data_IF_458935763544
#
_entry.id   IF_458935763544
#
_cell.length_a   1.000
_cell.length_b   1.000
_cell.length_c   1.000
_cell.angle_alpha   90.00
_cell.angle_beta   90.00
_cell.angle_gamma   90.00
#
_symmetry.space_group_name_H-M   'P 1'
#
loop_
_entity.id
_entity.type
_entity.pdbx_description
1 polymer ?
#
# COMPACT_ATOMS: atom_id res chain seq x y z
N UNK A 1 8.16 -8.34 -11.63
CA UNK A 1 6.76 -8.43 -11.48
C UNK A 1 6.72 -8.71 -9.77
N UNK A 2 6.14 -8.54 -9.02
CA UNK A 2 5.99 -9.19 -7.46
C UNK A 2 4.88 -10.07 -7.45
N UNK A 3 4.76 -11.20 -6.80
CA UNK A 3 3.94 -12.33 -6.79
C UNK A 3 3.21 -12.03 -5.78
N UNK A 4 2.12 -11.97 -5.17
CA UNK A 4 0.96 -13.06 -3.66
C UNK A 4 2.02 -13.75 -3.29
N UNK A 5 2.44 -14.34 -3.75
CA UNK A 5 4.06 -15.29 -2.62
C UNK A 5 4.78 -14.46 -1.91
N UNK A 6 5.30 -13.48 -2.81
CA UNK A 6 6.62 -12.27 -2.07
C UNK A 6 5.60 -11.28 -1.34
N UNK A 7 4.46 -11.17 -1.43
CA UNK A 7 3.90 -10.25 -0.43
C UNK A 7 3.12 -11.12 0.88
N UNK A 8 2.98 -12.27 0.49
CA UNK A 8 2.92 -13.00 1.87
C UNK A 8 3.96 -13.10 2.46
N UNK A 9 4.95 -13.75 1.79
CA UNK A 9 6.36 -13.55 2.75
C UNK A 9 6.50 -12.64 3.84
N UNK A 10 6.10 -11.01 2.89
CA UNK A 10 6.62 -9.98 3.30
C UNK A 10 5.91 -9.61 3.97
N UNK A 11 4.60 -9.98 4.39
CA UNK A 11 3.67 -9.72 5.48
C UNK A 11 3.87 -11.03 6.99
N UNK A 12 4.21 -11.89 6.17
CA UNK A 12 4.79 -12.53 7.63
C UNK A 12 6.14 -12.54 8.16
N UNK A 13 7.07 -12.58 7.45
CA UNK A 13 8.62 -12.63 8.08
C UNK A 13 8.76 -11.34 8.00
N UNK A 14 8.76 -10.10 7.56
CA UNK A 14 8.32 -8.85 7.74
C UNK A 14 9.84 -8.27 6.91
N UNK A 15 10.11 -9.21 5.70
CA UNK A 15 11.23 -8.76 4.81
C UNK A 15 11.03 -7.40 3.72
N UNK A 16 9.78 -6.96 3.72
CA UNK A 16 9.42 -5.61 3.22
C UNK A 16 8.58 -5.49 3.75
N UNK A 17 8.44 -3.56 4.36
CA UNK A 17 7.38 -2.96 4.36
C UNK A 17 6.60 -3.08 2.95
N UNK A 18 4.92 -3.26 3.47
CA UNK A 18 4.00 -2.84 2.53
C UNK A 18 3.38 -1.52 2.92
N UNK A 19 3.06 -0.62 1.63
CA UNK A 19 2.08 0.82 1.80
C UNK A 19 0.73 0.52 1.03
N UNK A 20 -0.35 0.80 1.79
CA UNK A 20 -1.57 0.83 1.02
C UNK A 20 -1.85 1.74 0.50
N UNK A 21 -2.18 1.95 -0.60
CA UNK A 21 -2.62 3.54 -0.91
C UNK A 21 -4.33 4.10 -0.77
N UNK A 22 -4.87 3.09 -0.79
CA UNK A 22 -6.26 3.04 -0.41
C UNK A 22 -6.53 4.33 0.73
N UNK A 23 -7.45 4.47 0.65
CA UNK A 23 -8.65 5.53 1.14
C UNK A 23 -8.58 5.01 2.90
N UNK A 24 -8.25 5.46 3.72
CA UNK A 24 -8.26 5.25 5.54
C UNK A 24 -9.25 4.46 5.50
N UNK A 25 -10.94 4.83 5.32
CA UNK A 25 -11.78 3.94 5.78
C UNK A 25 -12.04 2.38 5.18
N UNK A 26 -11.78 2.01 3.96
CA UNK A 26 -11.09 0.78 2.80
C UNK A 26 -10.08 -0.19 3.84
N UNK A 27 -8.83 0.43 3.73
CA UNK A 27 -8.00 0.12 4.24
C UNK A 27 -8.53 -0.93 6.42
N UNK A 28 -9.37 0.19 7.11
CA UNK A 28 -9.31 -0.29 8.15
C UNK A 28 -10.78 -1.12 8.26
N UNK A 29 -11.63 -1.41 7.13
CA UNK A 29 -12.32 -2.49 7.16
C UNK A 29 -13.90 -1.65 7.49
N UNK A 30 -13.72 0.04 7.43
CA UNK A 30 -14.59 0.63 7.88
C UNK A 30 -16.02 0.79 6.62
N UNK A 31 -15.56 0.15 5.55
CA UNK A 31 -16.52 0.84 3.98
C UNK A 31 -16.49 -0.78 3.61
N UNK A 32 -17.41 -1.08 2.86
CA UNK A 32 -16.90 -1.91 1.50
C UNK A 32 -15.91 -1.58 0.27
N UNK A 33 -15.48 -2.19 -0.22
CA UNK A 33 -15.07 -2.23 -1.50
C UNK A 33 -15.49 -1.81 -2.80
N UNK A 34 -15.40 -1.29 -2.98
CA UNK A 34 -16.25 -0.75 -4.31
C UNK A 34 -16.66 -1.61 -5.43
N UNK A 35 -15.87 -3.01 -5.40
CA UNK A 35 -15.55 -4.21 -6.01
C UNK A 35 -16.45 -5.25 -5.42
N UNK A 36 -17.70 -5.31 -5.82
CA UNK A 36 -18.34 -6.52 -5.18
C UNK A 36 -17.37 -7.30 -4.77
N UNK A 37 -17.83 -8.25 -3.74
CA UNK A 37 -17.30 -9.84 -3.43
C UNK A 37 -15.65 -9.88 -2.54
N UNK A 38 -15.52 -8.56 -2.69
CA UNK A 38 -13.68 -8.53 -1.96
C UNK A 38 -14.07 -8.47 -0.26
N UNK A 39 -13.40 -8.94 0.45
CA UNK A 39 -13.43 -8.87 1.57
C UNK A 39 -12.78 -7.18 2.16
N UNK A 40 -12.97 -6.92 3.10
CA UNK A 40 -13.10 -5.42 3.82
C UNK A 40 -11.41 -5.51 4.34
N UNK A 41 -10.60 -4.56 4.90
CA UNK A 41 -9.48 -4.40 5.95
C UNK A 41 -8.34 -4.73 4.41
N UNK A 42 -7.01 -5.02 5.04
CA UNK A 42 -5.73 -4.83 4.36
C UNK A 42 -5.24 -5.69 4.99
N UNK A 43 -3.80 -5.74 4.31
CA UNK A 43 -2.64 -6.94 3.95
C UNK A 43 -1.97 -6.49 5.21
N UNK A 44 -2.24 -7.88 6.54
CA UNK A 44 -1.67 -7.52 7.55
C UNK A 44 -0.06 -7.07 7.41
N UNK A 45 0.31 -6.19 8.62
CA UNK A 45 1.02 -5.31 8.52
C UNK A 45 1.64 -4.17 7.94
N UNK A 46 0.75 -4.18 7.12
CA UNK A 46 0.46 -2.91 5.68
C UNK A 46 0.36 -1.51 6.41
N UNK A 47 0.87 -0.84 6.13
CA UNK A 47 1.24 0.97 6.43
C UNK A 47 0.15 1.56 5.15
N UNK A 48 -0.64 2.31 5.79
CA UNK A 48 -1.80 3.08 5.05
C UNK A 48 -0.88 4.36 5.08
N UNK A 49 -0.87 4.72 3.13
CA UNK A 49 -0.74 6.15 2.63
C UNK A 49 -1.17 6.32 2.15
N UNK A 50 -2.23 6.79 1.86
CA UNK A 50 -3.62 7.11 1.13
C UNK A 50 -2.95 8.06 -0.14
N UNK A 51 -2.90 7.50 -1.28
CA UNK A 51 -2.35 8.51 -2.84
C UNK A 51 -3.10 9.94 -2.77
N UNK A 52 -3.92 10.14 -1.95
CA UNK A 52 -4.70 11.60 -2.45
C UNK A 52 -3.86 12.84 -1.24
N UNK A 53 -3.03 11.89 -0.14
CA UNK A 53 -2.26 12.41 0.69
C UNK A 53 -1.38 13.21 -0.19
N UNK A 54 -0.38 12.81 -1.00
CA UNK A 54 0.37 12.59 -1.82
C UNK A 54 0.23 13.77 -3.29
N UNK A 55 -1.16 14.51 -2.96
CA UNK A 55 -0.93 15.12 -4.44
C UNK A 55 -1.62 16.43 -3.99
N UNK A 56 -1.61 17.72 -4.55
CA UNK A 56 -1.78 18.56 -3.91
C UNK A 56 -2.40 19.61 -5.49
N UNK A 57 -3.72 19.99 -5.59
CA UNK A 57 -3.94 20.02 -6.80
C UNK A 57 -3.49 19.50 -8.64
N UNK A 58 -3.30 18.49 -8.58
CA UNK A 58 -2.89 17.07 -9.40
C UNK A 58 -1.33 17.14 -9.58
N UNK A 59 -0.84 17.88 -9.29
CA UNK A 59 0.90 17.71 -8.87
C UNK A 59 1.03 17.07 -7.49
N UNK A 60 2.53 16.25 -7.59
CA UNK A 60 3.04 15.79 -6.29
C UNK A 60 3.13 16.85 -5.23
N UNK A 61 3.00 16.64 -4.15
CA UNK A 61 3.20 17.54 -2.70
C UNK A 61 4.98 17.59 -2.79
N UNK A 62 5.60 18.42 -2.13
CA UNK A 62 6.94 18.41 -2.22
C UNK A 62 7.90 17.39 -1.55
N UNK A 63 8.92 17.36 -2.02
CA UNK A 63 9.59 16.22 -1.31
C UNK A 63 9.83 16.26 0.23
N UNK A 64 10.03 17.79 0.76
CA UNK A 64 9.88 17.64 2.70
C UNK A 64 8.18 17.29 2.89
N UNK A 65 7.40 17.53 2.15
CA UNK A 65 5.92 17.33 2.35
C UNK A 65 5.60 16.10 2.24
N UNK A 66 6.26 15.10 1.15
CA UNK A 66 6.10 13.96 0.94
C UNK A 66 7.01 13.24 1.88
N UNK A 67 8.00 13.38 2.44
CA UNK A 67 9.13 13.03 3.60
C UNK A 67 7.99 13.33 4.84
N UNK A 68 7.84 13.75 5.21
CA UNK A 68 6.57 14.11 6.64
C UNK A 68 5.91 13.23 6.39
N UNK A 69 4.70 12.83 5.57
CA UNK A 69 3.91 11.92 5.53
C UNK A 69 4.46 10.30 5.23
N UNK A 70 5.34 10.01 4.34
CA UNK A 70 6.09 8.56 5.00
C UNK A 70 6.55 8.76 6.17
N UNK A 71 7.36 9.23 6.42
CA UNK A 71 8.06 9.05 8.28
C UNK A 71 7.20 8.96 9.37
N UNK A 72 5.63 9.91 9.26
CA UNK A 72 4.61 10.26 9.91
C UNK A 72 4.10 9.03 9.97
N UNK A 73 3.89 8.09 8.98
CA UNK A 73 3.21 6.46 8.69
C UNK A 73 4.10 5.34 9.19
N UNK A 74 5.70 6.02 9.62
CA UNK A 74 6.54 4.83 10.02
C UNK A 74 7.50 4.02 9.10
N UNK A 75 7.10 4.77 7.88
CA UNK A 75 7.88 4.06 6.73
C UNK A 75 9.20 4.19 6.94
N UNK A 76 10.21 3.27 6.49
CA UNK A 76 11.80 3.87 6.71
C UNK A 76 12.55 3.20 5.23
N UNK A 77 13.30 4.20 4.66
CA UNK A 77 13.76 4.39 3.43
C UNK A 77 14.75 2.82 3.01
N UNK A 78 15.19 2.61 4.56
CA UNK A 78 16.43 1.43 4.71
C UNK A 78 16.45 0.31 4.68
N UNK A 79 14.71 0.12 4.23
CA UNK A 79 14.04 -1.59 3.78
C UNK A 79 13.35 -1.57 2.61
N UNK A 80 13.53 -2.58 2.18
CA UNK A 80 12.45 -3.20 0.79
C UNK A 80 11.01 -2.78 1.10
N UNK A 81 10.21 -1.52 -0.44
CA UNK A 81 9.17 -1.47 -0.19
C UNK A 81 7.79 -1.79 -1.11
N UNK A 82 6.76 -2.78 -0.71
CA UNK A 82 6.22 -3.36 -1.37
C UNK A 82 4.90 -2.27 -1.57
N UNK A 83 4.74 -1.72 -2.62
CA UNK A 83 3.55 -0.56 -3.27
C UNK A 83 1.85 -0.98 -3.70
N UNK A 84 0.82 -1.07 -2.70
CA UNK A 84 -0.41 -1.69 -3.14
C UNK A 84 -1.54 -0.72 -3.36
N UNK A 85 -2.62 -1.18 -3.86
CA UNK A 85 -3.47 -0.19 -3.48
C UNK A 85 -4.77 -1.61 -3.95
N UNK A 86 -6.07 -0.84 -4.43
CA UNK A 86 -7.28 -1.54 -5.02
C UNK A 86 -7.20 -2.69 -5.82
N UNK A 87 -6.83 -2.02 -7.02
CA UNK A 87 -6.09 -2.46 -8.30
C UNK A 87 -4.88 -2.14 -9.74
N UNK A 88 -3.75 -1.93 -8.53
CA UNK A 88 -2.72 -1.46 -8.82
C UNK A 88 -2.59 0.09 -9.89
N UNK A 89 -3.60 0.62 -10.02
CA UNK A 89 -3.53 1.76 -10.53
C UNK A 89 -2.78 3.28 -9.28
N UNK A 90 -3.54 3.49 -8.59
CA UNK A 90 -3.67 4.44 -7.48
C UNK A 90 -2.24 4.30 -6.83
N UNK A 91 -1.79 3.20 -6.86
CA UNK A 91 -0.34 2.13 -6.13
C UNK A 91 1.17 3.09 -6.86
N UNK A 92 0.36 3.55 -8.14
CA UNK A 92 1.68 4.29 -9.20
C UNK A 92 2.17 6.01 -8.39
N UNK A 93 0.86 6.28 -7.78
CA UNK A 93 1.29 7.48 -7.36
C UNK A 93 2.51 7.64 -5.94
N UNK A 94 1.78 6.14 -5.22
CA UNK A 94 3.00 6.25 -4.01
C UNK A 94 4.09 5.44 -4.86
N UNK A 95 4.76 4.87 -5.49
CA UNK A 95 5.64 4.63 -6.75
C UNK A 95 6.28 5.83 -6.89
N UNK A 96 6.01 6.74 -7.70
CA UNK A 96 6.16 7.70 -8.16
C UNK A 96 6.85 8.49 -7.34
N UNK A 97 6.19 9.25 -5.87
CA UNK A 97 6.83 9.75 -4.92
C UNK A 97 8.06 9.65 -4.20
N UNK A 98 7.38 8.22 -4.13
CA UNK A 98 9.31 7.63 -3.52
C UNK A 98 9.88 7.67 -4.30
N UNK A 99 9.85 7.28 -5.83
CA UNK A 99 11.38 7.92 -6.55
C UNK A 99 11.22 9.40 -6.48
N UNK A 100 10.54 10.46 -6.77
CA UNK A 100 10.87 11.42 -6.16
C UNK A 100 11.75 11.55 -4.95
N UNK A 101 11.61 10.93 -4.29
CA UNK A 101 12.72 11.04 -3.21
C UNK A 101 13.64 10.14 -3.03
N UNK A 102 14.14 9.72 -4.43
CA UNK A 102 15.38 8.63 -4.61
C UNK A 102 15.42 7.73 -3.94
N UNK A 103 14.24 7.01 -3.06
CA UNK A 103 14.13 6.07 -2.32
C UNK A 103 14.16 4.83 -3.31
N UNK A 104 15.56 3.37 -2.87
CA UNK A 104 15.27 2.17 -3.83
C UNK A 104 14.83 1.55 -3.14
N UNK A 105 14.98 0.60 -4.09
CA UNK A 105 13.96 -1.16 -3.80
C UNK A 105 12.55 -0.99 -3.63
N UNK A 106 11.78 0.13 -4.34
CA UNK A 106 10.68 0.19 -4.22
C UNK A 106 10.18 -0.73 -5.60
N UNK A 107 9.02 -1.80 -5.23
CA UNK A 107 7.87 -2.18 -6.22
C UNK A 107 6.45 -2.16 -6.09
N UNK A 108 6.62 -2.32 -7.29
CA UNK A 108 4.91 -2.57 -7.21
C UNK A 108 4.22 -4.26 -7.27
N UNK A 109 3.52 -4.30 -6.11
CA UNK A 109 2.22 -5.51 -6.72
C UNK A 109 0.91 -4.86 -7.46
N UNK A 110 1.02 -5.53 -8.38
CA UNK A 110 -0.38 -5.03 -9.14
C UNK A 110 -1.54 -5.85 -8.61
N UNK A 111 -1.40 -7.29 -8.59
CA UNK A 111 -2.46 -7.73 -8.04
C UNK A 111 -3.30 -7.48 -7.30
N UNK A 112 -2.72 -6.26 -6.06
CA UNK A 112 -3.09 -5.22 -5.05
C UNK A 112 -4.36 -6.25 -4.17
N UNK A 113 -4.69 -5.22 -3.79
CA UNK A 113 -6.02 -5.94 -3.08
C UNK A 113 -7.27 -6.79 -3.78
N UNK A 114 -7.31 -6.33 -5.23
CA UNK A 114 -8.17 -7.22 -6.03
C UNK A 114 -7.68 -8.84 -6.03
N UNK A 115 -6.62 -9.28 -6.04
CA UNK A 115 -6.27 -10.22 -5.58
C UNK A 115 -5.89 -10.76 -4.21
N UNK A 116 -5.66 -10.10 -3.35
CA UNK A 116 -5.70 -10.50 -2.30
C UNK A 116 -6.95 -10.59 -1.29
N UNK A 117 -7.89 -9.59 -1.89
CA UNK A 117 -9.05 -9.25 -0.91
C UNK A 117 -9.48 -10.52 -1.88
N UNK A 118 -9.80 -10.99 -2.65
CA UNK A 118 -10.68 -12.07 -2.91
C UNK A 118 -10.31 -13.29 -2.91
N UNK A 119 -9.12 -13.55 -2.50
CA UNK A 119 -8.78 -14.92 -1.76
C UNK A 119 -8.85 -15.29 -0.53
N UNK A 120 -9.47 -16.33 -0.09
CA UNK A 120 -9.67 -16.82 1.46
C UNK A 120 -9.02 -17.13 2.53
N UNK A 121 -8.07 -17.73 1.21
CA UNK A 121 -6.34 -18.31 2.19
C UNK A 121 -5.67 -17.63 2.60
N UNK A 122 -5.70 -16.08 2.08
CA UNK A 122 -4.78 -15.04 2.71
C UNK A 122 -5.95 -14.07 3.66
N UNK A 123 -4.57 -14.17 4.81
CA UNK A 123 -4.87 -13.73 5.87
C UNK A 123 -5.23 -11.81 5.61
N UNK A 124 -5.56 -11.55 6.58
CA UNK A 124 -6.51 -9.44 6.40
C UNK A 124 -6.06 -9.31 7.75
N UNK A 125 -6.21 -8.66 7.95
CA UNK A 125 -6.35 -6.95 9.02
C UNK A 125 -7.44 -6.25 8.68
N UNK A 126 -7.96 -5.76 9.64
CA UNK A 126 -7.83 -5.99 11.22
C UNK A 126 -8.94 -7.52 11.17
N UNK A 127 -8.94 -8.86 11.81
CA UNK A 127 -9.57 -9.96 11.99
C UNK A 127 -10.58 -9.63 12.69
N UNK A 128 -11.48 -10.21 11.71
CA UNK A 128 -13.05 -10.24 12.14
C UNK A 128 -13.47 -11.06 13.27
#
# INVERSE_FOLDING_TARGET
MVKVTDVLLASHENTAQIIDARPAARFNAEVDEPRPGLRRGHIPGALNVPWTELVREGELKTTDELDAIFFGRGVSYDKPIIVSCGSGVTAAVVLLALATLDVPNVKLYDGAWSEWGARADLPVEPVK
#
